data_IF_070813954482
#
_entry.id   IF_070813954482
#
_cell.length_a   1.000
_cell.length_b   1.000
_cell.length_c   1.000
_cell.angle_alpha   90.00
_cell.angle_beta   90.00
_cell.angle_gamma   90.00
#
_symmetry.space_group_name_H-M   'P 1'
#
loop_
_entity.id
_entity.type
_entity.pdbx_description
1 polymer ?
#
# COMPACT_ATOMS: atom_id res chain seq x y z
N UNK A 1 -14.55 10.64 -1.60
CA UNK A 1 -13.83 9.64 -0.95
C UNK A 1 -13.98 10.17 -0.15
N UNK A 2 -13.95 9.87 1.39
CA UNK A 2 -12.81 10.57 2.75
C UNK A 2 -11.80 9.64 2.97
N UNK A 3 -10.61 10.06 3.32
CA UNK A 3 -9.52 9.71 3.52
C UNK A 3 -9.25 8.87 4.17
N UNK A 4 -8.95 7.70 4.39
CA UNK A 4 -8.11 6.59 5.76
C UNK A 4 -8.02 7.26 6.56
N UNK A 5 -8.04 7.84 8.06
CA UNK A 5 -6.68 8.49 8.84
C UNK A 5 -6.43 6.86 9.60
N UNK A 6 -5.25 7.43 9.58
CA UNK A 6 -4.83 6.42 10.98
C UNK A 6 -3.99 7.11 12.05
N UNK A 7 -3.28 6.83 12.92
CA UNK A 7 -1.95 7.46 13.65
C UNK A 7 -0.65 7.30 13.81
N UNK A 8 0.06 8.30 13.74
CA UNK A 8 1.45 7.97 13.23
C UNK A 8 2.36 7.01 14.88
N UNK A 9 3.07 6.07 14.50
CA UNK A 9 3.71 4.92 15.14
C UNK A 9 2.46 3.89 15.13
N UNK A 10 1.43 3.73 14.91
CA UNK A 10 0.79 2.62 14.32
C UNK A 10 1.22 1.81 12.96
N UNK A 11 0.49 0.38 13.24
CA UNK A 11 1.16 -0.72 12.12
C UNK A 11 0.64 0.16 10.87
N UNK A 12 0.44 0.08 9.93
CA UNK A 12 -0.09 0.68 8.24
C UNK A 12 -0.24 -1.32 7.53
N UNK A 13 -0.90 -1.56 7.46
CA UNK A 13 -1.45 -2.73 6.57
C UNK A 13 -2.50 -2.44 5.22
N UNK A 14 -2.29 -2.46 4.55
CA UNK A 14 -3.57 -2.73 2.82
C UNK A 14 -3.39 -4.11 2.02
N UNK A 15 -4.82 -4.32 2.49
CA UNK A 15 -4.47 -6.26 1.68
C UNK A 15 -5.27 -5.76 0.68
N UNK A 16 -4.83 -6.02 -0.55
CA UNK A 16 -5.65 -6.70 -2.24
C UNK A 16 -5.75 -8.13 -2.25
N UNK A 17 -7.13 -7.92 -2.24
CA UNK A 17 -7.65 -9.60 -2.15
C UNK A 17 -8.36 -9.09 -3.92
N UNK A 18 -8.28 -10.24 -4.49
CA UNK A 18 -8.59 -10.94 -5.99
C UNK A 18 -10.18 -11.83 -5.92
N UNK A 19 -11.18 -11.20 -6.17
CA UNK A 19 -12.45 -12.17 -6.31
C UNK A 19 -12.36 -13.42 -7.16
N UNK A 20 -11.41 -13.49 -8.16
CA UNK A 20 -11.58 -14.87 -9.12
C UNK A 20 -10.14 -15.07 -9.71
N UNK A 21 -10.12 -16.20 -10.36
CA UNK A 21 -8.63 -16.53 -10.69
C UNK A 21 -8.31 -15.87 -12.06
N UNK A 22 -9.38 -15.12 -12.94
CA UNK A 22 -8.81 -13.93 -13.78
C UNK A 22 -8.11 -12.92 -13.26
N UNK A 23 -8.86 -12.37 -12.71
CA UNK A 23 -8.04 -10.82 -12.02
C UNK A 23 -6.97 -11.19 -11.11
N UNK A 24 -6.66 -12.27 -10.50
CA UNK A 24 -5.32 -13.30 -10.14
C UNK A 24 -4.68 -13.54 -10.80
N UNK A 25 -5.29 -13.78 -12.27
CA UNK A 25 -3.74 -14.72 -13.23
C UNK A 25 -3.15 -13.22 -13.78
N UNK A 26 -3.90 -12.02 -13.60
CA UNK A 26 -3.35 -10.70 -13.98
C UNK A 26 -1.83 -10.25 -13.40
N UNK A 27 -1.49 -10.61 -12.29
CA UNK A 27 -0.74 -10.20 -11.06
C UNK A 27 -0.31 -11.58 -10.60
N UNK A 28 -0.60 -12.52 -10.95
CA UNK A 28 0.45 -13.83 -10.70
C UNK A 28 0.46 -15.30 -11.85
N UNK A 29 1.27 -15.84 -11.56
CA UNK A 29 2.68 -15.19 -10.96
C UNK A 29 3.50 -14.56 -11.32
N UNK A 30 4.07 -13.48 -10.39
CA UNK A 30 4.87 -12.49 -10.84
C UNK A 30 6.58 -12.71 -10.74
N UNK A 31 7.23 -11.88 -11.07
CA UNK A 31 8.72 -11.70 -10.92
C UNK A 31 9.16 -11.02 -9.72
N UNK A 32 7.98 -10.17 -8.88
CA UNK A 32 8.38 -8.92 -8.20
C UNK A 32 7.21 -8.72 -7.83
N UNK A 33 7.06 -8.20 -6.52
CA UNK A 33 5.78 -6.84 -6.20
C UNK A 33 6.10 -5.56 -4.94
N UNK A 34 5.87 -4.64 -5.43
CA UNK A 34 6.16 -3.64 -4.68
C UNK A 34 5.33 -2.89 -4.25
N UNK A 35 5.31 -2.22 -3.11
CA UNK A 35 4.39 -1.28 -2.31
C UNK A 35 4.91 0.13 -1.54
N UNK A 36 4.50 1.04 -1.73
CA UNK A 36 4.91 2.32 -0.72
C UNK A 36 3.80 3.22 -0.36
N UNK A 37 4.08 3.98 0.53
CA UNK A 37 3.57 5.01 1.04
C UNK A 37 4.39 6.61 0.24
N UNK A 38 3.47 7.49 -0.73
CA UNK A 38 3.96 8.31 -1.13
C UNK A 38 3.96 9.47 -0.05
N UNK A 39 4.26 10.29 0.28
CA UNK A 39 4.52 11.73 0.83
C UNK A 39 5.03 12.98 0.05
N UNK A 40 4.33 13.56 -1.24
CA UNK A 40 4.56 14.36 -1.88
C UNK A 40 5.75 13.44 -2.63
N UNK A 41 7.51 14.07 -2.06
CA UNK A 41 8.61 13.37 -3.38
C UNK A 41 8.80 12.31 -2.17
N UNK A 42 8.65 11.85 -1.25
CA UNK A 42 9.28 10.81 -0.41
C UNK A 42 8.50 9.62 -0.74
N UNK A 43 9.16 8.51 -0.70
CA UNK A 43 8.52 6.91 -0.58
C UNK A 43 8.82 6.20 0.44
N UNK A 44 7.92 5.28 1.13
CA UNK A 44 8.55 4.89 2.06
C UNK A 44 7.94 2.92 1.96
N UNK A 45 9.29 2.51 1.42
CA UNK A 45 8.36 1.36 1.36
C UNK A 45 7.70 0.34 2.26
N UNK A 46 7.15 -0.66 1.50
CA UNK A 46 6.37 -1.46 2.68
C UNK A 46 6.78 -2.92 2.03
N UNK A 47 7.00 -3.97 3.32
CA UNK A 47 7.32 -5.14 3.57
C UNK A 47 5.90 -5.73 2.61
N UNK A 48 5.79 -6.58 2.07
CA UNK A 48 5.10 -7.73 1.21
C UNK A 48 5.03 -9.04 1.50
N UNK A 49 4.12 -8.94 1.55
CA UNK A 49 3.77 -10.95 1.72
C UNK A 49 2.35 -11.40 0.98
N UNK A 50 3.01 -12.34 -0.13
CA UNK A 50 1.65 -12.95 -1.36
C UNK A 50 1.37 -14.32 -0.64
N UNK A 51 -0.15 -14.49 -0.44
CA UNK A 51 -0.29 -15.47 -0.47
C UNK A 51 -1.27 -16.30 -1.69
N UNK A 52 -0.59 -16.78 -2.03
CA UNK A 52 -1.68 -17.73 -3.91
C UNK A 52 -2.96 -18.51 -3.42
N UNK A 53 -2.98 -18.78 -2.00
CA UNK A 53 -3.92 -19.82 -2.04
C UNK A 53 -5.10 -18.99 -1.81
N UNK A 54 -5.16 -17.77 -0.67
CA UNK A 54 -6.42 -16.89 -1.02
C UNK A 54 -6.26 -15.82 -1.61
N UNK A 55 -5.31 -15.91 -2.81
CA UNK A 55 -5.37 -14.88 -3.81
C UNK A 55 -5.24 -13.65 -3.16
N UNK A 56 -4.14 -12.98 -2.01
CA UNK A 56 -4.17 -11.83 -1.38
C UNK A 56 -2.60 -11.90 -1.46
N UNK A 57 -2.92 -10.22 -1.25
CA UNK A 57 -1.48 -9.37 -1.66
C UNK A 57 -1.36 -8.75 -0.24
N UNK A 58 -0.21 -8.70 1.03
CA UNK A 58 -0.83 -7.52 1.90
C UNK A 58 0.54 -6.81 1.86
N UNK A 59 0.95 -5.36 1.65
CA UNK A 59 1.42 -4.76 2.12
C UNK A 59 1.82 -3.71 3.93
N UNK A 60 2.80 -4.14 4.33
CA UNK A 60 2.66 -3.88 5.65
C UNK A 60 3.86 -2.64 5.94
N UNK A 61 3.64 -1.75 6.74
CA UNK A 61 4.56 -1.13 7.85
C UNK A 61 4.54 -1.21 9.07
N UNK A 62 5.31 -1.96 9.82
CA UNK A 62 5.58 -2.18 11.31
C UNK A 62 5.08 -1.01 11.94
N UNK A 63 6.19 0.58 11.49
CA UNK A 63 6.32 1.17 12.37
C UNK A 63 5.61 2.35 11.52
N UNK A 64 5.17 3.26 11.71
CA UNK A 64 5.00 4.80 11.04
C UNK A 64 5.28 5.84 11.51
N UNK A 65 5.69 6.00 12.57
CA UNK A 65 6.68 6.93 13.74
C UNK A 65 7.49 7.65 12.76
N UNK A 66 7.76 7.55 11.80
CA UNK A 66 8.81 8.12 11.03
C UNK A 66 7.97 8.89 9.85
N UNK A 67 6.80 8.51 9.69
CA UNK A 67 5.86 9.31 8.71
C UNK A 67 5.50 10.55 8.83
N UNK A 68 5.38 11.18 8.02
CA UNK A 68 4.84 12.52 8.17
C UNK A 68 3.59 12.82 8.45
N UNK A 69 3.36 13.84 9.28
CA UNK A 69 1.96 14.35 9.40
C UNK A 69 0.88 14.93 8.42
N UNK A 70 0.36 14.47 7.94
CA UNK A 70 -0.27 15.19 6.15
C UNK A 70 -0.91 16.28 6.25
N UNK A 71 -1.52 16.64 7.61
CA UNK A 71 -2.07 17.96 7.57
C UNK A 71 -2.97 17.85 6.80
N UNK A 72 -3.38 19.01 5.83
CA UNK A 72 -4.03 19.43 4.81
C UNK A 72 -3.64 18.38 3.19
N UNK A 73 -2.54 18.04 3.43
CA UNK A 73 -2.09 17.06 2.23
C UNK A 73 -2.45 15.86 2.99
N UNK A 74 -2.18 15.14 1.37
CA UNK A 74 -2.78 13.16 1.66
C UNK A 74 -1.28 12.69 1.04
N UNK A 75 -1.36 11.63 1.89
CA UNK A 75 -0.53 10.90 1.14
C UNK A 75 -1.08 9.66 0.08
N UNK A 76 -0.09 8.88 -0.65
CA UNK A 76 -0.50 8.08 -1.92
C UNK A 76 0.14 7.09 -1.44
N UNK A 77 -1.33 5.73 -1.22
CA UNK A 77 -0.74 4.63 -1.63
C UNK A 77 -0.50 4.13 -3.23
N UNK A 78 0.49 3.59 -3.22
CA UNK A 78 1.02 3.52 -4.74
C UNK A 78 1.61 1.35 -4.76
N UNK A 79 1.04 0.85 -5.75
CA UNK A 79 1.67 -0.96 -5.74
C UNK A 79 1.69 -1.30 -6.73
N UNK A 80 2.95 -1.68 -7.39
CA UNK A 80 3.39 -2.14 -8.68
C UNK A 80 4.18 -3.58 -8.36
N UNK A 81 3.61 -4.36 -10.12
CA UNK A 81 3.62 -5.86 -10.57
C UNK A 81 5.22 -5.71 -11.46
N UNK A 82 5.79 -6.60 -11.22
CA UNK A 82 6.87 -6.81 -12.43
C UNK A 82 6.32 -8.37 -12.48
N UNK A 83 6.08 -8.40 -13.88
CA UNK A 83 6.01 -9.45 -14.68
C UNK A 83 6.01 -9.69 -16.32
N UNK A 84 7.00 -11.19 -16.39
CA UNK A 84 7.86 -11.29 -17.87
C UNK A 84 8.52 -10.22 -17.90
N UNK A 85 9.29 -9.45 -16.99
CA UNK A 85 9.76 -8.34 -16.69
C UNK A 85 9.28 -6.91 -16.97
N UNK A 86 8.38 -6.48 -17.44
CA UNK A 86 7.64 -5.45 -17.31
C UNK A 86 6.53 -5.14 -16.11
N UNK A 87 7.40 -3.82 -15.47
CA UNK A 87 6.62 -3.18 -14.33
C UNK A 87 5.11 -2.34 -14.83
N UNK A 88 4.17 -3.22 -14.18
CA UNK A 88 2.79 -2.51 -14.29
C UNK A 88 2.96 -2.14 -13.06
N UNK A 89 1.95 -1.00 -12.78
CA UNK A 89 1.01 -0.11 -12.08
C UNK A 89 -0.30 -1.05 -11.95
N UNK A 90 -0.29 -1.13 -10.46
CA UNK A 90 -1.75 -1.97 -9.91
C UNK A 90 -3.15 -0.63 -10.61
N UNK A 91 -3.93 -0.65 -10.82
CA UNK A 91 -5.25 0.34 -11.64
C UNK A 91 -5.33 0.25 -10.09
N UNK A 92 -6.09 1.65 -9.54
CA UNK A 92 -6.74 1.86 -8.28
C UNK A 92 -6.13 1.71 -6.94
N UNK A 93 -5.10 1.27 -7.32
CA UNK A 93 -3.51 1.73 -5.87
C UNK A 93 -3.72 2.92 -5.67
N UNK A 94 -3.32 3.30 -7.21
CA UNK A 94 -2.69 5.28 -7.25
C UNK A 94 -3.47 6.08 -6.38
N UNK A 95 -3.01 6.87 -5.54
CA UNK A 95 -4.01 7.62 -5.13
C UNK A 95 -5.10 7.69 -4.31
N UNK A 96 -4.98 6.25 -3.47
CA UNK A 96 -5.69 5.77 -1.88
C UNK A 96 -5.12 7.08 -1.27
N UNK A 97 -6.01 8.34 -0.80
CA UNK A 97 -5.79 9.14 0.27
C UNK A 97 -5.66 8.52 1.15
N UNK A 98 -4.37 9.17 2.38
CA UNK A 98 -4.02 8.65 3.06
C UNK A 98 -4.18 9.86 4.38
N UNK A 99 -4.47 9.77 5.52
CA UNK A 99 -4.61 10.84 6.17
C UNK A 99 -3.49 10.88 7.69
N UNK A 100 -2.51 10.99 7.91
CA UNK A 100 -1.55 10.97 9.13
C UNK A 100 -1.39 11.98 10.16
N UNK A 101 -2.17 11.40 11.25
CA UNK A 101 -2.61 12.13 12.29
C UNK A 101 -1.47 11.95 13.86
N UNK A 102 -1.32 12.92 14.36
CA UNK A 102 -0.92 12.55 15.64
C UNK A 102 -1.89 12.49 16.66
N UNK A 103 -1.04 10.86 17.17
CA UNK A 103 -1.97 10.36 18.55
C UNK A 103 -2.09 11.41 19.23
N UNK A 104 -3.43 11.41 19.82
CA UNK A 104 -3.48 12.55 21.13
C UNK A 104 -2.33 11.40 22.44
N UNK A 105 -1.81 12.25 22.66
CA UNK A 105 -0.78 11.78 24.12
C UNK A 105 -1.71 12.47 25.23
N UNK A 106 -2.24 12.02 25.90
CA UNK A 106 -3.22 12.37 27.07
C UNK A 106 -2.01 11.69 27.97
#
# INVERSE_FOLDING_TARGET
MQPAEFKRGATFKADLSFDDDDEWALVYPHDSVEAAVRFGHRRYPLAITVDPVNRKITAVADDTANWPITGTGLASFDYWITKGGERLPFPGSHNVPLKIIEGATR
#
